data_IF_189545930701
#
_entry.id   IF_189545930701
#
_cell.length_a   1.000
_cell.length_b   1.000
_cell.length_c   1.000
_cell.angle_alpha   90.00
_cell.angle_beta   90.00
_cell.angle_gamma   90.00
#
_symmetry.space_group_name_H-M   'P 1'
#
loop_
_entity.id
_entity.type
_entity.pdbx_description
1 polymer ?
#
# COMPACT_ATOMS: atom_id res chain seq x y z
N UNK A 1 -15.94 -9.38 -14.44
CA UNK A 1 -15.12 -10.20 -14.10
C UNK A 1 -14.79 -11.65 -14.55
N UNK A 2 -14.10 -12.29 -15.05
CA UNK A 2 -14.75 -13.66 -15.47
C UNK A 2 -13.90 -14.29 -14.39
N UNK A 3 -14.43 -15.69 -14.17
CA UNK A 3 -14.37 -16.61 -12.76
C UNK A 3 -13.10 -17.53 -13.13
N UNK A 4 -12.42 -17.47 -13.85
CA UNK A 4 -10.79 -17.71 -13.84
C UNK A 4 -9.89 -16.82 -13.13
N UNK A 5 -10.16 -15.64 -13.42
CA UNK A 5 -9.56 -14.29 -12.85
C UNK A 5 -9.65 -14.18 -10.94
N UNK A 6 -10.79 -14.39 -10.89
CA UNK A 6 -11.26 -14.75 -9.28
C UNK A 6 -10.79 -15.90 -8.80
N UNK A 7 -10.84 -17.23 -9.47
CA UNK A 7 -10.30 -18.49 -8.93
C UNK A 7 -8.77 -18.19 -8.73
N UNK A 8 -7.78 -17.66 -9.64
CA UNK A 8 -6.47 -17.42 -9.48
C UNK A 8 -6.06 -16.56 -8.36
N UNK A 9 -6.59 -16.03 -7.83
CA UNK A 9 -6.52 -14.85 -6.76
C UNK A 9 -6.92 -16.00 -6.10
N UNK A 10 -8.19 -16.70 -5.98
CA UNK A 10 -7.92 -17.35 -4.40
C UNK A 10 -7.10 -18.77 -4.48
N UNK A 11 -7.03 -19.27 -5.55
CA UNK A 11 -6.24 -20.36 -5.00
C UNK A 11 -4.76 -19.93 -5.14
N UNK A 12 -4.15 -18.27 -5.40
CA UNK A 12 -2.81 -17.92 -4.87
C UNK A 12 -2.74 -17.55 -3.01
N UNK A 13 -3.92 -17.11 -3.00
CA UNK A 13 -4.10 -16.51 -1.36
C UNK A 13 -3.90 -17.87 -0.62
N UNK A 14 -4.56 -18.64 -1.04
CA UNK A 14 -5.21 -20.45 -0.37
C UNK A 14 -3.87 -20.91 -0.48
N UNK A 15 -2.96 -21.17 -1.52
CA UNK A 15 -2.11 -21.62 -1.42
C UNK A 15 -0.90 -21.04 -0.57
N UNK A 16 -1.09 -19.72 -0.44
CA UNK A 16 0.24 -18.58 0.52
C UNK A 16 -0.41 -19.21 1.84
N UNK A 17 -1.54 -19.12 2.16
CA UNK A 17 -2.26 -19.51 3.12
C UNK A 17 -2.30 -20.88 4.16
N UNK A 18 -2.09 -22.18 3.42
CA UNK A 18 -2.48 -23.47 3.83
C UNK A 18 -0.80 -24.02 3.65
N UNK A 19 0.45 -23.28 2.75
CA UNK A 19 1.72 -23.75 2.42
C UNK A 19 2.35 -23.90 3.96
N UNK A 20 1.79 -23.87 4.97
CA UNK A 20 2.50 -23.34 6.35
C UNK A 20 1.69 -23.90 7.78
N UNK A 21 2.18 -24.67 8.44
CA UNK A 21 1.27 -24.83 9.57
C UNK A 21 1.05 -23.44 10.12
N UNK A 22 -0.66 -23.27 9.84
CA UNK A 22 -0.81 -21.76 10.52
C UNK A 22 -2.28 -21.56 10.01
N UNK A 23 -3.04 -20.87 11.31
CA UNK A 23 -3.85 -19.85 11.24
C UNK A 23 -3.99 -18.92 10.21
N UNK A 24 -4.94 -18.43 9.76
CA UNK A 24 -5.64 -17.97 9.38
C UNK A 24 -6.08 -16.40 9.26
N UNK A 25 -6.05 -15.46 9.19
CA UNK A 25 -6.70 -14.09 9.13
C UNK A 25 -7.41 -13.06 8.03
N UNK A 26 -8.39 -13.20 8.26
CA UNK A 26 -9.10 -11.85 7.31
C UNK A 26 -8.82 -10.53 8.06
N UNK A 27 -8.27 -9.50 8.07
CA UNK A 27 -8.00 -8.75 8.31
C UNK A 27 -8.72 -7.36 7.69
N UNK A 28 -10.13 -6.75 8.32
CA UNK A 28 -10.90 -5.68 8.07
C UNK A 28 -10.15 -4.29 8.74
N UNK A 29 -10.55 -3.25 8.02
CA UNK A 29 -10.77 -1.80 8.51
C UNK A 29 -12.35 -1.03 8.53
N UNK A 30 -12.91 -1.68 10.02
CA UNK A 30 -14.28 -1.73 9.99
C UNK A 30 -14.70 0.10 10.35
N UNK A 31 -13.63 0.62 10.26
CA UNK A 31 -14.07 2.34 10.05
C UNK A 31 -14.15 2.36 9.14
N UNK A 32 -13.97 1.93 7.86
CA UNK A 32 -14.76 2.49 6.28
C UNK A 32 -16.09 2.33 6.28
N UNK A 33 -17.08 1.31 7.02
CA UNK A 33 -18.30 1.14 7.12
C UNK A 33 -18.93 2.37 6.98
N UNK A 34 -18.92 3.19 8.10
CA UNK A 34 -19.65 4.64 8.07
C UNK A 34 -19.81 5.19 6.43
N UNK A 35 -18.59 4.72 5.65
CA UNK A 35 -18.77 5.37 4.31
C UNK A 35 -19.61 4.60 2.87
N UNK A 36 -19.59 3.05 3.47
CA UNK A 36 -20.17 2.03 2.40
C UNK A 36 -21.31 1.41 3.56
N UNK A 37 -22.26 1.84 4.07
CA UNK A 37 -23.59 1.30 4.84
C UNK A 37 -24.34 0.21 4.22
N UNK A 38 -24.16 0.23 2.80
CA UNK A 38 -24.76 -1.07 1.99
C UNK A 38 -24.08 -2.10 1.85
N UNK A 39 -22.70 -2.23 2.20
CA UNK A 39 -21.63 -3.24 1.86
C UNK A 39 -22.15 -4.76 2.67
N UNK A 40 -22.54 -5.95 1.62
CA UNK A 40 -22.73 -6.92 1.98
C UNK A 40 -22.41 -7.39 3.04
N UNK A 41 -20.59 -7.22 2.85
CA UNK A 41 -19.50 -8.00 3.69
C UNK A 41 -19.70 -7.63 5.14
N UNK A 42 -20.32 -5.99 5.34
CA UNK A 42 -20.29 -6.08 7.06
C UNK A 42 -21.80 -6.70 7.49
N UNK A 43 -22.64 -7.18 6.65
CA UNK A 43 -23.89 -7.72 7.13
C UNK A 43 -23.48 -9.04 7.80
N UNK A 44 -22.45 -9.96 6.96
CA UNK A 44 -22.20 -11.02 6.64
C UNK A 44 -20.95 -10.87 7.97
N UNK A 45 -19.92 -10.49 7.86
CA UNK A 45 -19.24 -10.30 9.38
C UNK A 45 -19.83 -10.17 10.75
N UNK A 46 -21.08 -9.76 11.11
CA UNK A 46 -21.64 -9.88 12.01
C UNK A 46 -22.06 -11.04 12.68
N UNK A 47 -21.84 -12.09 11.73
CA UNK A 47 -22.51 -13.19 12.44
C UNK A 47 -20.81 -14.09 12.78
N UNK A 48 -19.50 -13.39 12.61
CA UNK A 48 -18.79 -14.34 12.95
C UNK A 48 -17.72 -13.61 14.00
N UNK A 49 -17.19 -14.27 14.84
CA UNK A 49 -16.00 -13.68 16.25
C UNK A 49 -15.11 -12.98 15.39
N UNK A 50 -14.52 -12.53 16.36
CA UNK A 50 -13.60 -11.16 15.44
C UNK A 50 -12.35 -10.97 16.84
N UNK A 51 -11.22 -10.28 16.58
CA UNK A 51 -10.24 -10.22 17.33
C UNK A 51 -10.06 -8.51 17.56
N UNK A 52 -10.54 -7.55 18.05
CA UNK A 52 -9.90 -6.29 18.17
C UNK A 52 -9.11 -5.99 17.91
N UNK A 53 -8.21 -5.02 17.21
CA UNK A 53 -6.73 -4.42 17.16
C UNK A 53 -7.21 -2.79 17.96
N UNK A 54 -6.73 -2.84 19.29
CA UNK A 54 -6.65 -1.81 19.78
C UNK A 54 -5.20 -1.08 19.83
N UNK A 55 -5.14 0.00 19.84
CA UNK A 55 -4.30 0.82 19.69
C UNK A 55 -4.13 1.88 20.85
N UNK A 56 -3.19 2.09 21.47
CA UNK A 56 -3.18 2.90 23.16
C UNK A 56 -3.12 4.37 23.31
N UNK A 57 -3.18 4.68 21.92
CA UNK A 57 -3.05 6.10 21.61
C UNK A 57 -4.51 6.39 21.80
N UNK A 58 -4.93 7.15 22.41
CA UNK A 58 -6.32 7.28 22.45
C UNK A 58 -7.46 8.32 21.33
N UNK A 59 -6.52 8.92 20.64
CA UNK A 59 -6.83 9.14 19.38
C UNK A 59 -7.15 9.02 17.95
N UNK A 60 -6.62 7.18 18.49
CA UNK A 60 -6.67 6.23 17.25
C UNK A 60 -8.10 5.26 17.59
N UNK A 61 -8.33 5.50 18.70
CA UNK A 61 -9.41 4.67 19.09
C UNK A 61 -10.79 4.67 18.33
N UNK A 62 -11.02 5.76 18.14
CA UNK A 62 -12.32 5.90 17.88
C UNK A 62 -11.86 6.58 15.80
N UNK A 63 -10.66 7.12 15.49
CA UNK A 63 -10.77 6.79 14.05
C UNK A 63 -10.30 5.88 13.17
N UNK A 64 -9.61 4.66 14.12
CA UNK A 64 -9.35 3.60 13.24
C UNK A 64 -9.98 1.94 14.57
N UNK A 65 -10.93 1.72 13.29
CA UNK A 65 -11.00 0.36 14.24
C UNK A 65 -10.90 -0.95 12.85
N UNK A 66 -10.26 -1.52 13.73
CA UNK A 66 -8.97 -2.83 12.77
C UNK A 66 -9.86 -4.09 13.46
N UNK A 67 -10.30 -4.73 12.80
CA UNK A 67 -10.82 -6.83 13.03
C UNK A 67 -9.66 -7.77 12.48
N UNK A 68 -9.62 -8.38 12.93
CA UNK A 68 -9.24 -9.49 12.68
C UNK A 68 -10.28 -10.92 12.90
N UNK A 69 -10.84 -11.69 11.71
CA UNK A 69 -11.40 -12.53 11.84
C UNK A 69 -11.19 -13.83 11.24
N UNK A 70 -10.96 -14.94 12.48
CA UNK A 70 -10.27 -16.34 11.94
C UNK A 70 -10.61 -17.22 10.57
N UNK A 71 -9.58 -17.11 9.53
CA UNK A 71 -10.69 -18.06 8.86
C UNK A 71 -9.67 -19.47 9.31
N UNK A 72 -10.69 -20.22 9.54
CA UNK A 72 -10.72 -21.61 9.82
C UNK A 72 -10.17 -22.56 8.55
N UNK A 73 -9.52 -23.46 8.39
CA UNK A 73 -9.20 -24.04 7.05
C UNK A 73 -10.25 -24.51 6.87
N UNK A 74 -11.26 -23.87 5.88
CA UNK A 74 -11.84 -24.84 4.66
C UNK A 74 -13.00 -25.52 5.10
N UNK A 75 -13.67 -24.90 6.09
CA UNK A 75 -14.87 -25.92 6.15
C UNK A 75 -16.19 -24.77 5.46
N UNK A 76 -17.48 -25.19 4.81
CA UNK A 76 -17.97 -24.42 3.97
C UNK A 76 -18.34 -22.79 4.50
N UNK A 77 -18.25 -22.76 5.59
CA UNK A 77 -18.79 -21.45 6.14
C UNK A 77 -17.95 -20.46 6.24
N UNK A 78 -16.45 -21.08 6.26
CA UNK A 78 -15.35 -19.78 6.70
C UNK A 78 -14.58 -19.82 4.37
N UNK A 79 -15.04 -20.82 3.92
CA UNK A 79 -15.17 -20.65 2.49
C UNK A 79 -15.70 -19.56 2.01
N UNK A 80 -17.51 -19.61 1.93
CA UNK A 80 -18.31 -18.18 1.16
C UNK A 80 -17.65 -16.96 2.09
N UNK A 81 -17.30 -17.12 3.64
CA UNK A 81 -16.79 -15.19 3.94
C UNK A 81 -15.11 -14.96 3.53
N UNK A 82 -14.58 -15.98 2.66
CA UNK A 82 -13.38 -16.01 1.92
C UNK A 82 -13.24 -15.28 0.43
N UNK A 83 -14.47 -16.30 0.07
CA UNK A 83 -14.50 -15.98 -1.21
C UNK A 83 -15.70 -14.50 -1.31
N UNK A 84 -16.84 -14.29 -0.39
CA UNK A 84 -17.27 -12.84 -0.18
C UNK A 84 -15.95 -11.61 0.00
N UNK A 85 -15.03 -11.95 0.83
CA UNK A 85 -14.18 -10.94 1.32
C UNK A 85 -13.02 -10.47 -0.22
N UNK A 86 -12.95 -11.86 -0.93
CA UNK A 86 -12.10 -11.95 -1.90
C UNK A 86 -13.22 -10.13 -3.25
N UNK A 87 -14.57 -11.13 -3.11
CA UNK A 87 -15.12 -10.07 -4.42
C UNK A 87 -15.13 -8.73 -3.89
N UNK A 88 -15.70 -8.75 -2.14
CA UNK A 88 -15.71 -7.39 -2.09
C UNK A 88 -14.21 -6.40 -2.17
N UNK A 89 -12.82 -6.72 -2.03
CA UNK A 89 -11.61 -6.42 -2.31
C UNK A 89 -11.68 -6.12 -4.11
N UNK A 90 -12.11 -6.83 -4.80
CA UNK A 90 -12.40 -6.48 -5.94
C UNK A 90 -13.33 -5.33 -6.62
N UNK A 91 -14.40 -5.17 -5.82
CA UNK A 91 -15.03 -3.89 -5.77
C UNK A 91 -14.99 -2.92 -5.74
N UNK A 92 -14.33 -2.54 -4.25
CA UNK A 92 -13.61 -1.56 -3.64
C UNK A 92 -12.31 -1.07 -5.23
N UNK A 93 -12.27 -1.97 -5.70
CA UNK A 93 -11.06 -1.48 -6.61
C UNK A 93 -11.57 -0.82 -8.21
N UNK A 94 -12.89 -0.46 -8.40
CA UNK A 94 -13.72 0.03 -9.12
C UNK A 94 -13.41 1.71 -9.10
N UNK A 95 -12.95 2.06 -10.41
CA UNK A 95 -12.68 3.29 -10.49
C UNK A 95 -13.33 4.54 -9.25
N UNK A 96 -15.02 4.41 -9.51
CA UNK A 96 -15.86 5.13 -8.28
C UNK A 96 -15.75 5.33 -7.24
N UNK A 97 -14.74 3.89 -6.49
CA UNK A 97 -14.73 3.84 -5.53
C UNK A 97 -13.28 4.28 -4.56
N UNK A 98 -12.15 4.37 -5.66
CA UNK A 98 -10.80 4.70 -5.54
C UNK A 98 -10.65 6.12 -5.51
N UNK A 99 -11.80 6.85 -6.22
CA UNK A 99 -12.12 8.28 -6.69
C UNK A 99 -12.63 9.11 -5.92
N UNK A 100 -13.34 8.28 -4.58
CA UNK A 100 -13.93 8.50 -3.55
C UNK A 100 -13.12 8.87 -2.69
N UNK A 101 -11.40 8.11 -2.57
CA UNK A 101 -10.44 8.55 -1.83
C UNK A 101 -10.56 7.61 -0.35
N UNK A 102 -11.45 6.73 -0.16
CA UNK A 102 -12.17 6.26 1.10
C UNK A 102 -10.98 5.11 1.82
N UNK A 103 -10.18 4.97 0.72
CA UNK A 103 -9.61 3.31 1.56
C UNK A 103 -10.24 2.26 1.36
N UNK A 104 -9.51 1.29 1.51
CA UNK A 104 -10.04 -0.34 1.28
C UNK A 104 -10.30 -1.29 2.40
N UNK A 105 -11.60 -1.42 2.91
CA UNK A 105 -11.70 -2.06 4.12
C UNK A 105 -11.02 -3.36 4.29
N UNK A 106 -11.13 -4.35 2.94
CA UNK A 106 -10.32 -5.02 2.90
C UNK A 106 -9.16 -5.30 3.06
N UNK A 107 -7.77 -4.89 3.72
CA UNK A 107 -6.64 -5.03 4.24
C UNK A 107 -5.74 -6.45 4.03
N UNK A 108 -5.96 -7.18 4.48
CA UNK A 108 -5.04 -8.75 4.06
C UNK A 108 -5.66 -9.96 4.42
N UNK A 109 -5.17 -11.47 3.75
CA UNK A 109 -5.32 -12.55 4.27
C UNK A 109 -3.64 -12.44 5.04
N UNK A 110 -3.79 -13.06 6.55
CA UNK A 110 -2.74 -13.22 7.29
C UNK A 110 -2.67 -14.74 7.04
N UNK A 111 -1.91 -15.27 7.11
CA UNK A 111 -1.00 -16.50 7.71
C UNK A 111 0.29 -16.38 8.82
N UNK A 112 -0.47 -17.12 9.86
CA UNK A 112 0.51 -17.15 11.16
C UNK A 112 0.65 -18.38 12.36
N UNK A 113 1.37 -18.03 13.40
CA UNK A 113 1.34 -19.12 14.43
C UNK A 113 0.90 -18.25 15.20
N UNK A 114 0.92 -17.32 15.50
CA UNK A 114 0.44 -16.46 16.51
C UNK A 114 -1.12 -16.35 16.84
N UNK A 115 -1.65 -17.01 18.24
CA UNK A 115 -3.22 -16.62 17.95
C UNK A 115 -4.41 -15.24 17.59
N UNK A 116 -5.04 -15.31 17.71
CA UNK A 116 -5.82 -13.76 17.18
C UNK A 116 -5.61 -12.75 18.20
N UNK A 117 -5.23 -13.01 19.25
CA UNK A 117 -5.33 -11.80 20.54
C UNK A 117 -3.78 -11.00 20.34
N UNK A 118 -2.46 -12.49 20.14
CA UNK A 118 -1.68 -12.24 19.62
C UNK A 118 -1.33 -11.22 17.99
N UNK A 119 -1.53 -12.06 17.52
CA UNK A 119 -1.47 -10.97 16.08
C UNK A 119 -2.27 -9.56 16.17
N UNK A 120 -3.67 -9.44 16.70
CA UNK A 120 -3.77 -7.92 17.48
C UNK A 120 -2.96 -7.19 17.98
N UNK A 121 -2.42 -7.48 18.47
CA UNK A 121 -1.28 -6.83 19.66
C UNK A 121 -0.34 -6.39 18.44
N UNK A 122 0.57 -7.73 18.24
CA UNK A 122 1.25 -7.31 17.28
C UNK A 122 1.32 -6.05 15.97
N UNK A 123 -0.02 -6.23 15.25
CA UNK A 123 -0.52 -5.01 14.25
C UNK A 123 -0.84 -3.94 14.87
N UNK A 124 -1.32 -3.56 16.13
CA UNK A 124 -1.52 -2.30 16.86
C UNK A 124 -0.23 -1.74 17.31
N UNK A 125 0.81 -2.46 17.27
CA UNK A 125 2.10 -2.15 17.87
C UNK A 125 2.83 -1.90 17.16
N UNK A 126 3.03 -2.55 16.06
CA UNK A 126 3.81 -2.24 14.85
C UNK A 126 2.85 -1.10 13.79
N UNK A 127 2.16 -0.87 14.11
CA UNK A 127 1.43 0.31 13.19
C UNK A 127 2.16 1.61 13.96
N UNK A 128 2.70 1.66 15.35
CA UNK A 128 2.63 3.08 16.06
C UNK A 128 4.35 3.13 15.79
N UNK A 129 4.86 4.07 15.47
CA UNK A 129 6.51 3.92 14.99
C UNK A 129 6.89 5.48 15.59
N UNK A 130 7.45 5.28 16.36
CA UNK A 130 8.44 6.41 17.49
C UNK A 130 9.96 6.57 16.21
N UNK A 131 9.52 8.03 15.74
CA UNK A 131 10.68 8.60 14.67
C UNK A 131 11.30 10.22 15.60
N UNK A 132 12.24 9.68 15.88
CA UNK A 132 13.26 10.98 16.56
C UNK A 132 12.77 12.32 16.13
N UNK A 133 12.88 12.63 15.23
CA UNK A 133 12.78 13.90 14.57
C UNK A 133 10.70 14.62 14.59
N UNK A 134 10.02 13.41 14.72
CA UNK A 134 8.67 13.87 14.52
C UNK A 134 7.85 13.27 15.76
N UNK A 135 8.30 12.06 16.03
CA UNK A 135 7.67 11.55 17.62
C UNK A 135 6.87 10.42 16.63
N UNK A 136 5.91 10.22 17.38
CA UNK A 136 5.08 8.87 17.17
C UNK A 136 4.07 9.12 15.80
N UNK A 137 4.02 8.01 15.05
CA UNK A 137 3.26 8.48 13.68
C UNK A 137 2.24 6.93 13.61
N UNK A 138 1.81 7.22 12.67
CA UNK A 138 0.78 6.04 12.24
C UNK A 138 1.31 5.49 11.04
N UNK A 139 1.85 4.06 11.33
CA UNK A 139 2.40 3.51 9.93
C UNK A 139 1.21 2.25 9.63
N UNK A 140 0.03 2.94 8.78
CA UNK A 140 -0.86 2.38 8.15
C UNK A 140 -0.64 1.03 6.93
N UNK A 141 0.42 0.05 7.40
CA UNK A 141 0.98 -0.92 6.33
C UNK A 141 0.03 -2.00 6.62
N UNK A 142 -0.60 -1.67 7.42
CA UNK A 142 -2.10 -2.85 6.99
C UNK A 142 -3.35 -2.45 5.45
N UNK A 143 -3.03 -0.79 5.65
CA UNK A 143 -3.69 -0.48 4.17
C UNK A 143 -3.02 -1.25 3.08
N UNK A 144 -3.55 -1.90 1.97
CA UNK A 144 -3.22 -2.35 1.02
C UNK A 144 -2.43 -1.23 -0.12
N UNK A 145 -2.91 0.09 -0.36
CA UNK A 145 -2.47 1.00 -0.96
C UNK A 145 -1.02 1.39 -0.04
N UNK A 146 -0.94 1.56 0.82
CA UNK A 146 0.19 1.91 1.82
C UNK A 146 1.18 0.87 1.16
N UNK A 147 1.17 -0.52 1.88
CA UNK A 147 2.10 -1.65 1.87
C UNK A 147 2.60 -1.48 0.59
N UNK A 148 2.17 -1.64 -0.42
CA UNK A 148 2.63 -1.66 -1.41
C UNK A 148 3.37 -0.79 -2.19
N UNK A 149 3.93 -0.04 -1.62
CA UNK A 149 4.33 1.46 -1.94
C UNK A 149 5.48 1.45 -0.39
N UNK A 150 5.02 0.89 0.61
CA UNK A 150 6.03 0.60 1.22
C UNK A 150 7.28 0.24 1.52
N UNK A 151 6.86 -1.77 1.15
CA UNK A 151 7.92 -2.59 1.60
C UNK A 151 8.45 -2.24 0.19
N UNK A 152 9.02 -1.58 -1.08
CA UNK A 152 10.27 -1.19 -1.61
C UNK A 152 11.32 -0.10 -0.86
N UNK A 153 10.16 0.51 -0.09
CA UNK A 153 11.07 1.79 0.41
C UNK A 153 11.93 1.04 1.85
N UNK A 154 11.77 0.01 2.35
CA UNK A 154 12.21 -0.99 3.84
C UNK A 154 13.60 -1.82 3.39
N UNK A 155 14.20 -1.28 3.83
CA UNK A 155 15.55 -2.59 3.80
C UNK A 155 15.09 -4.17 4.50
N UNK A 156 15.99 -4.89 4.40
CA UNK A 156 15.37 -6.59 4.26
C UNK A 156 15.16 -6.71 5.94
N UNK A 157 15.88 -6.02 6.80
CA UNK A 157 15.83 -6.23 8.65
C UNK A 157 14.72 -5.50 8.94
N UNK A 158 14.39 -4.23 8.05
CA UNK A 158 12.74 -3.66 8.54
C UNK A 158 11.59 -4.67 7.97
N UNK A 159 11.71 -5.36 6.80
CA UNK A 159 11.00 -6.56 6.28
C UNK A 159 10.64 -7.77 7.37
N UNK A 160 11.43 -8.23 7.70
CA UNK A 160 11.97 -8.96 8.19
C UNK A 160 10.75 -8.38 10.29
N UNK A 161 11.31 -7.15 10.66
CA UNK A 161 10.81 -6.76 11.82
C UNK A 161 8.66 -6.69 11.46
N UNK A 162 8.61 -6.02 10.56
CA UNK A 162 7.01 -5.26 9.97
C UNK A 162 6.47 -6.88 10.01
N UNK A 163 7.42 -8.61 9.37
CA UNK A 163 6.23 -9.50 9.01
C UNK A 163 6.65 -10.35 9.96
N UNK A 164 7.51 -10.36 11.56
CA UNK A 164 7.97 -11.31 12.38
C UNK A 164 6.46 -11.79 13.00
N UNK A 165 6.95 -13.11 12.96
CA UNK A 165 5.80 -14.30 13.45
C UNK A 165 4.73 -14.53 12.94
N UNK A 166 4.21 -13.77 11.35
CA UNK A 166 3.94 -13.84 9.95
C UNK A 166 4.09 -14.76 8.86
N UNK A 167 3.17 -15.85 8.44
CA UNK A 167 4.03 -16.81 7.28
C UNK A 167 3.92 -15.95 6.13
N UNK A 168 2.30 -15.61 5.50
CA UNK A 168 2.62 -14.37 4.61
C UNK A 168 1.45 -13.70 5.01
N UNK A 169 1.67 -12.84 4.40
CA UNK A 169 0.66 -11.61 4.32
C UNK A 169 0.14 -11.38 2.60
N UNK A 170 -1.00 -11.72 2.53
CA UNK A 170 -1.76 -11.80 1.44
C UNK A 170 -2.54 -10.22 1.38
N UNK A 171 -2.61 -9.47 0.19
CA UNK A 171 -3.52 -8.35 -0.38
C UNK A 171 -3.88 -8.34 -1.45
N UNK A 172 -4.87 -7.53 -2.36
CA UNK A 172 -4.38 -7.32 -3.50
C UNK A 172 -4.53 -6.28 -3.64
N UNK A 173 -3.56 -5.96 -5.02
CA UNK A 173 -2.70 -4.26 -5.05
C UNK A 173 -3.90 -3.88 -6.19
N UNK A 174 -3.67 -2.60 -6.53
CA UNK A 174 -4.67 -1.65 -7.07
C UNK A 174 -5.04 -1.98 -8.36
N UNK A 175 -4.20 -2.75 -9.15
CA UNK A 175 -4.83 -3.67 -10.37
C UNK A 175 -5.57 -5.00 -10.04
N UNK A 176 -5.59 -5.40 -8.94
CA UNK A 176 -6.77 -6.57 -8.70
C UNK A 176 -5.79 -7.59 -8.34
N UNK A 177 -4.29 -7.75 -8.49
CA UNK A 177 -3.63 -8.67 -9.06
C UNK A 177 -3.43 -9.58 -7.10
N UNK A 178 -3.34 -10.11 -6.56
CA UNK A 178 -2.78 -11.01 -5.53
C UNK A 178 -1.25 -10.43 -5.02
N UNK A 179 -1.12 -10.18 -4.38
CA UNK A 179 0.50 -9.91 -3.57
C UNK A 179 0.83 -10.29 -2.55
N UNK A 180 1.79 -11.16 -2.33
CA UNK A 180 1.92 -12.01 -1.06
C UNK A 180 3.32 -11.84 -0.74
N UNK A 181 3.84 -10.74 0.55
CA UNK A 181 4.69 -10.86 1.35
C UNK A 181 5.18 -11.85 1.91
N UNK A 182 6.06 -12.39 2.17
CA UNK A 182 6.73 -13.44 2.76
C UNK A 182 7.25 -12.62 4.00
N UNK A 183 6.50 -12.94 5.65
CA UNK A 183 7.30 -13.07 6.16
C UNK A 183 8.39 -14.69 6.62
N UNK A 184 9.20 -14.08 7.92
CA UNK A 184 10.28 -15.11 8.74
C UNK A 184 9.52 -15.39 10.02
N UNK A 185 9.09 -16.68 9.99
CA UNK A 185 8.39 -16.90 11.63
C UNK A 185 9.66 -17.11 12.36
N UNK A 186 10.95 -17.48 12.19
CA UNK A 186 12.32 -17.91 12.67
C UNK A 186 13.16 -16.65 13.22
N UNK A 187 12.50 -15.36 12.55
CA UNK A 187 12.68 -14.35 13.26
C UNK A 187 12.26 -13.28 14.47
N UNK A 188 13.50 -13.20 15.16
CA UNK A 188 13.29 -12.93 16.23
C UNK A 188 13.63 -11.18 16.77
N UNK A 189 12.07 -10.40 16.88
CA UNK A 189 12.16 -9.13 17.16
C UNK A 189 13.51 -8.81 18.44
N UNK A 190 14.35 -7.83 17.16
CA UNK A 190 15.16 -7.18 18.05
C UNK A 190 14.90 -5.86 18.48
N UNK A 191 13.99 -4.94 18.29
CA UNK A 191 13.44 -3.86 18.72
C UNK A 191 12.35 -3.58 18.95
N UNK A 192 12.18 -4.90 19.93
CA UNK A 192 10.62 -4.52 20.36
C UNK A 192 9.89 -4.69 19.18
N UNK A 193 8.61 -3.65 19.17
CA UNK A 193 7.96 -3.50 17.88
C UNK A 193 8.09 -2.09 16.89
N UNK A 194 9.39 -1.28 17.01
CA UNK A 194 9.97 -0.60 16.26
C UNK A 194 10.68 -0.97 15.09
N UNK A 195 10.48 -0.96 14.21
CA UNK A 195 11.46 -0.83 12.53
C UNK A 195 12.35 -0.09 12.68
N UNK A 196 13.07 0.75 13.36
CA UNK A 196 14.43 1.37 13.26
C UNK A 196 13.86 2.25 11.94
N UNK A 197 13.27 3.12 12.09
CA UNK A 197 12.44 3.61 10.62
C UNK A 197 13.93 5.07 10.50
N UNK A 198 14.37 5.28 9.34
CA UNK A 198 15.35 6.37 9.62
C UNK A 198 14.56 7.36 8.61
N UNK A 199 15.30 8.69 8.96
CA UNK A 199 15.05 10.19 8.38
C UNK A 199 14.28 9.51 6.94
N UNK A 200 15.29 8.96 6.06
CA UNK A 200 15.19 8.66 4.84
C UNK A 200 14.08 7.98 4.52
N UNK A 201 13.35 6.65 5.05
CA UNK A 201 12.66 6.21 5.38
C UNK A 201 11.37 7.08 5.17
N UNK A 202 11.14 8.19 6.35
CA UNK A 202 10.43 9.42 6.19
C UNK A 202 9.83 9.95 5.29
N UNK A 203 11.18 10.36 4.61
CA UNK A 203 11.20 11.16 3.57
C UNK A 203 10.53 10.44 2.24
N UNK A 204 10.67 9.16 2.04
CA UNK A 204 10.18 8.29 1.14
C UNK A 204 8.90 7.94 1.37
N UNK A 205 8.57 7.87 2.89
CA UNK A 205 6.54 7.45 2.77
C UNK A 205 5.98 8.71 3.06
N UNK A 206 6.55 9.77 3.06
CA UNK A 206 5.68 10.74 3.01
C UNK A 206 5.63 11.06 1.63
N UNK A 207 6.28 10.35 0.35
CA UNK A 207 5.46 10.26 -0.87
C UNK A 207 4.59 9.31 -1.62
N UNK A 208 4.24 8.33 -0.69
CA UNK A 208 3.16 7.11 -0.67
C UNK A 208 1.85 7.92 -1.29
N UNK A 209 1.57 8.85 -0.31
CA UNK A 209 0.05 9.38 -1.02
C UNK A 209 0.11 9.68 -2.53
N UNK A 210 1.15 10.85 -3.03
CA UNK A 210 1.48 10.89 -4.05
C UNK A 210 1.72 10.01 -5.18
N UNK A 211 2.13 8.91 -5.22
CA UNK A 211 2.50 7.82 -5.74
C UNK A 211 0.97 6.92 -5.91
N UNK A 212 0.65 6.88 -4.61
CA UNK A 212 -1.47 6.39 -4.75
C UNK A 212 -2.21 7.82 -6.15
N UNK A 213 -1.74 8.41 -5.67
CA UNK A 213 -2.14 9.65 -6.97
C UNK A 213 -2.08 9.64 -8.03
N UNK A 214 -0.87 9.33 -8.34
CA UNK A 214 -0.37 9.25 -9.98
C UNK A 214 -0.75 7.86 -10.42
N UNK A 215 -0.90 7.00 -9.58
CA UNK A 215 -1.12 5.32 -9.82
C UNK A 215 -2.60 5.30 -10.56
N UNK A 216 -3.53 6.10 -9.34
CA UNK A 216 -5.26 6.40 -10.06
C UNK A 216 -5.51 7.14 -11.10
N UNK A 217 -4.16 8.20 -11.41
CA UNK A 217 -4.59 9.19 -12.70
C UNK A 217 -4.31 7.85 -13.57
N UNK A 218 -3.22 7.24 -13.17
CA UNK A 218 -2.83 6.46 -14.58
C UNK A 218 -3.50 5.31 -15.39
N UNK A 219 -4.52 4.49 -14.14
CA UNK A 219 -5.15 3.55 -14.23
C UNK A 219 -6.46 3.98 -14.91
N UNK A 220 -6.63 5.65 -15.00
CA UNK A 220 -7.83 6.20 -15.95
C UNK A 220 -7.69 6.38 -17.05
N UNK A 221 -6.10 6.55 -17.57
CA UNK A 221 -5.33 6.65 -19.05
C UNK A 221 -6.11 5.19 -19.96
N UNK A 222 -6.14 5.51 -21.26
CA UNK A 222 -6.30 4.23 -21.96
C UNK A 222 -4.91 3.87 -21.96
N UNK A 223 -3.69 3.63 -21.84
CA UNK A 223 -2.66 3.20 -22.30
C UNK A 223 -2.64 1.21 -22.53
N UNK A 224 -1.95 1.26 -23.19
CA UNK A 224 -1.95 -0.34 -24.63
C UNK A 224 -0.90 -1.14 -23.75
N UNK A 225 0.27 -0.91 -23.21
CA UNK A 225 0.73 -1.41 -22.60
C UNK A 225 0.88 -1.28 -21.52
N UNK A 226 0.05 -0.86 -20.71
CA UNK A 226 0.01 -0.34 -18.74
C UNK A 226 0.94 -1.01 -17.87
N UNK A 227 1.66 -0.58 -17.42
CA UNK A 227 2.91 -1.29 -16.12
C UNK A 227 1.58 -1.71 -15.27
N UNK A 228 2.54 -2.81 -14.51
CA UNK A 228 1.35 -3.09 -13.42
C UNK A 228 2.42 -2.23 -12.14
N UNK A 229 0.92 -1.73 -11.01
CA UNK A 229 1.35 -1.24 -9.76
C UNK A 229 2.59 -1.46 -9.19
N UNK A 230 3.43 -2.74 -9.21
CA UNK A 230 5.00 -3.02 -8.92
C UNK A 230 5.65 -2.42 -9.47
N UNK A 231 5.54 -2.53 -10.98
CA UNK A 231 6.75 -1.51 -11.86
C UNK A 231 6.30 -0.37 -11.57
N UNK A 232 5.22 0.18 -11.78
CA UNK A 232 4.88 1.53 -11.48
C UNK A 232 4.96 1.79 -10.54
N UNK A 233 5.14 1.53 -9.35
CA UNK A 233 6.15 1.62 -7.94
C UNK A 233 7.37 1.75 -7.86
N UNK A 234 7.79 1.00 -8.83
CA UNK A 234 9.45 0.84 -8.72
C UNK A 234 10.11 2.04 -9.76
N UNK A 235 9.28 2.69 -10.58
CA UNK A 235 9.62 3.59 -11.45
C UNK A 235 9.39 5.12 -10.52
N UNK A 236 8.47 5.14 -9.79
CA UNK A 236 8.34 6.32 -9.31
C UNK A 236 9.02 6.56 -8.12
N UNK A 237 8.87 5.94 -7.51
CA UNK A 237 9.88 6.02 -6.04
C UNK A 237 11.22 7.18 -6.07
N UNK A 238 12.02 6.89 -7.35
CA UNK A 238 13.15 7.41 -7.78
C UNK A 238 13.36 8.69 -8.08
N UNK A 239 12.09 8.70 -8.96
CA UNK A 239 11.78 9.63 -10.04
C UNK A 239 11.36 10.78 -8.95
N UNK A 240 10.68 10.89 -8.14
CA UNK A 240 9.37 11.72 -6.99
C UNK A 240 11.11 11.89 -6.31
N UNK A 241 11.68 11.29 -6.14
CA UNK A 241 12.97 11.93 -5.66
C UNK A 241 13.97 13.05 -6.08
N UNK A 242 13.93 13.00 -7.07
CA UNK A 242 14.65 13.52 -8.38
C UNK A 242 13.73 14.92 -8.56
N UNK A 243 12.30 15.02 -8.51
CA UNK A 243 11.53 15.73 -8.69
C UNK A 243 11.82 16.77 -7.32
N UNK A 244 11.70 16.39 -6.38
CA UNK A 244 11.77 17.17 -5.33
C UNK A 244 12.88 18.15 -5.36
N UNK A 245 14.25 17.13 -5.67
CA UNK A 245 15.63 17.68 -5.70
C UNK A 245 15.96 19.07 -6.81
N UNK A 246 14.86 18.88 -8.15
CA UNK A 246 15.08 19.73 -9.03
C UNK A 246 14.04 20.55 -9.75
N UNK A 247 12.38 20.91 -9.12
CA UNK A 247 11.89 21.23 -9.29
C UNK A 247 11.24 22.09 -8.41
N UNK A 248 10.07 23.21 -8.41
CA UNK A 248 9.83 23.70 -7.47
C UNK A 248 8.32 22.92 -7.45
N UNK A 249 8.30 23.32 -6.04
CA UNK A 249 6.93 21.68 -6.09
C UNK A 249 5.64 22.17 -6.14
N UNK A 250 4.67 21.94 -6.60
CA UNK A 250 4.09 21.68 -7.55
C UNK A 250 2.74 20.88 -7.35
N UNK A 251 2.21 20.74 -6.79
CA UNK A 251 0.93 19.46 -6.82
C UNK A 251 0.51 18.48 -8.22
N UNK A 252 0.22 20.04 -9.23
CA UNK A 252 -0.02 19.46 -10.60
C UNK A 252 1.25 18.71 -11.13
N UNK A 253 2.37 19.69 -11.07
CA UNK A 253 3.62 19.12 -11.81
C UNK A 253 3.96 18.04 -11.08
N UNK A 254 3.84 17.59 -9.94
CA UNK A 254 4.39 16.37 -9.62
C UNK A 254 3.39 15.36 -10.00
N UNK A 255 2.49 15.42 -10.57
CA UNK A 255 1.41 14.80 -11.02
C UNK A 255 1.70 14.29 -12.08
N UNK A 256 1.80 15.47 -13.07
CA UNK A 256 2.42 15.36 -14.48
C UNK A 256 3.61 14.88 -15.17
N UNK A 257 4.86 15.20 -14.40
CA UNK A 257 5.72 14.30 -14.05
C UNK A 257 5.95 13.33 -14.05
N UNK A 258 4.95 12.09 -12.54
CA UNK A 258 4.79 10.62 -12.46
C UNK A 258 4.02 10.24 -13.40
N UNK A 259 3.23 10.74 -14.14
CA UNK A 259 2.79 10.04 -15.47
C UNK A 259 3.59 10.19 -16.57
N UNK A 260 4.55 11.11 -17.06
CA UNK A 260 5.45 11.19 -17.95
C UNK A 260 6.02 9.73 -17.75
N UNK A 261 6.80 9.97 -16.74
CA UNK A 261 7.84 8.57 -16.14
C UNK A 261 7.22 7.07 -16.26
N UNK A 262 5.85 6.98 -16.08
CA UNK A 262 5.00 5.69 -16.18
C UNK A 262 4.73 5.39 -17.81
N UNK A 263 4.54 6.53 -18.62
CA UNK A 263 3.76 6.76 -20.45
C UNK A 263 5.21 6.18 -20.86
N UNK A 264 6.57 6.90 -20.42
CA UNK A 264 7.60 6.76 -20.98
C UNK A 264 8.10 5.78 -20.37
N UNK A 265 8.21 4.56 -19.46
CA UNK A 265 8.33 3.49 -18.92
C UNK A 265 9.93 3.29 -18.72
N UNK A 266 10.61 4.81 -18.35
CA UNK A 266 11.94 5.06 -18.54
C UNK A 266 12.57 6.33 -17.46
N UNK A 267 13.38 6.33 -16.85
CA UNK A 267 13.66 7.24 -16.25
C UNK A 267 14.26 8.72 -17.32
N UNK A 268 13.64 9.04 -18.05
CA UNK A 268 13.78 10.24 -18.75
C UNK A 268 14.28 11.31 -18.68
N UNK A 269 14.51 11.63 -16.91
CA UNK A 269 14.76 12.92 -16.47
C UNK A 269 16.38 12.72 -15.94
N UNK A 270 16.79 11.17 -16.38
CA UNK A 270 18.29 11.25 -16.88
C UNK A 270 18.56 11.82 -17.25
N UNK A 271 18.48 11.69 -18.87
CA UNK A 271 19.21 12.35 -20.23
C UNK A 271 20.17 13.52 -20.19
N UNK A 272 19.95 14.33 -19.19
CA UNK A 272 20.87 15.42 -19.12
C UNK A 272 19.62 16.41 -19.38
N UNK A 273 18.40 16.13 -20.12
CA UNK A 273 17.99 18.17 -20.64
C UNK A 273 17.45 18.65 -19.93
N UNK A 274 16.77 17.96 -18.58
CA UNK A 274 16.66 19.15 -17.32
C UNK A 274 18.11 19.70 -16.47
N UNK A 275 19.09 19.00 -16.95
CA UNK A 275 20.05 19.95 -16.06
C UNK A 275 20.04 20.84 -15.58
N UNK A 276 19.84 21.94 -16.90
CA UNK A 276 19.80 23.64 -16.97
C UNK A 276 18.87 24.57 -16.11
N UNK A 277 17.96 23.41 -15.32
CA UNK A 277 16.70 23.89 -15.15
C UNK A 277 16.73 23.30 -13.53
N UNK A 278 17.90 22.67 -13.45
CA UNK A 278 17.42 21.99 -11.63
C UNK A 278 18.05 23.16 -10.41
N UNK A 279 17.29 23.34 -9.59
CA UNK A 279 17.31 24.25 -8.31
C UNK A 279 18.90 24.90 -7.74
N UNK A 280 19.81 23.78 -8.50
CA UNK A 280 21.13 24.08 -7.61
C UNK A 280 21.64 24.97 -9.19
N UNK A 281 21.15 25.50 -9.69
CA UNK A 281 21.58 26.69 -10.48
C UNK A 281 21.65 27.54 -10.13
N UNK A 282 22.71 28.34 -9.11
CA UNK A 282 22.57 29.40 -8.42
C UNK A 282 22.42 30.97 -8.58
N UNK A 283 22.09 30.57 -10.16
CA UNK A 283 21.30 32.14 -10.88
C UNK A 283 19.92 32.33 -11.38
N UNK A 284 18.63 31.54 -10.95
CA UNK A 284 17.69 31.54 -11.43
C UNK A 284 17.00 30.45 -10.43
N UNK A 285 15.45 31.37 -10.39
CA UNK A 285 14.81 30.74 -9.63
C UNK A 285 14.28 29.59 -10.40
N UNK A 286 13.77 28.56 -9.61
CA UNK A 286 13.52 27.32 -9.89
C UNK A 286 12.36 27.48 -10.43
N UNK A 287 12.35 26.81 -12.16
CA UNK A 287 11.41 26.18 -12.60
C UNK A 287 10.00 25.65 -12.27
N UNK A 288 8.78 25.26 -12.50
CA UNK A 288 8.25 24.17 -12.50
C UNK A 288 8.58 23.15 -13.41
N UNK A 289 7.87 22.03 -13.38
CA UNK A 289 8.36 21.34 -14.53
C UNK A 289 7.37 21.64 -15.78
N UNK A 290 6.04 22.06 -15.67
CA UNK A 290 5.43 21.89 -16.91
C UNK A 290 6.13 23.22 -17.80
N UNK A 291 7.05 24.27 -17.20
CA UNK A 291 7.58 25.19 -18.05
C UNK A 291 8.88 24.63 -18.38
N UNK A 292 9.68 23.98 -17.59
CA UNK A 292 10.84 23.15 -18.03
C UNK A 292 10.72 22.53 -19.22
N UNK A 293 9.77 21.40 -18.99
CA UNK A 293 9.29 20.67 -20.20
C UNK A 293 9.21 21.22 -21.13
N UNK A 294 8.36 22.44 -21.35
CA UNK A 294 7.83 23.14 -22.71
C UNK A 294 8.76 24.08 -22.95
N UNK A 295 9.63 24.56 -22.34
CA UNK A 295 10.85 24.78 -22.86
C UNK A 295 11.55 23.77 -23.99
N UNK A 296 12.10 22.92 -23.51
CA UNK A 296 13.05 21.35 -24.36
C UNK A 296 11.96 21.09 -25.31
N UNK A 297 10.33 21.21 -25.28
CA UNK A 297 9.87 20.82 -26.62
C UNK A 297 10.19 21.94 -27.20
N UNK A 298 10.18 23.25 -27.11
CA UNK A 298 10.19 24.21 -28.01
C UNK A 298 11.57 24.09 -28.43
N UNK A 299 12.45 23.96 -28.06
CA UNK A 299 13.46 23.13 -28.47
C UNK A 299 14.33 22.22 -29.65
N UNK A 300 12.77 21.09 -29.73
CA UNK A 300 13.33 20.21 -30.30
C UNK A 300 12.59 20.27 -31.24
N UNK A 301 11.78 20.90 -32.13
CA UNK A 301 11.07 21.85 -33.25
C UNK A 301 12.20 22.88 -33.90
#
# INVERSE_FOLDING_TARGET
MSSEFFYNIKDKITNAATGKNGQCFLLIDSSLKQYQPDNFLYDVLKNYKYYSIAFHQSELHDALTLSLFPLQTINERDEELFNDSIYHSLNELKNEMLDSGQGRSVCAWISTELTGEQLAEQIALTAVQSIKSVGDILLRYFDPSVLGALIPILDNWQKQQLLSNINTWSYLDGDGVAQIVNGDCACKRKLNYSLGLTELNLEQMKRISIVNTILRAYRKMNVVDRLSEREAVKLLHPALGYFHSSFSPSDNDIIEFGLDVLLRQRPFYLDGSFDKYKLNNRSKKPLSYSDAKARIDSQDC
#
